data_IF_932757584958
#
_entry.id   IF_932757584958
#
_cell.length_a   1.000
_cell.length_b   1.000
_cell.length_c   1.000
_cell.angle_alpha   90.00
_cell.angle_beta   90.00
_cell.angle_gamma   90.00
#
_symmetry.space_group_name_H-M   'P 1'
#
loop_
_entity.id
_entity.type
_entity.pdbx_description
1 polymer ?
#
# COMPACT_ATOMS: atom_id res chain seq x y z
N UNK A 1 -3.53 -8.66 38.58
CA UNK A 1 -3.54 -9.97 38.07
C UNK A 1 -2.74 -10.94 38.03
N UNK A 2 -1.67 -10.46 39.07
CA UNK A 2 -0.28 -11.74 40.00
C UNK A 2 -0.76 -11.78 41.11
N UNK A 3 -1.65 -11.45 41.51
CA UNK A 3 -2.57 -11.93 43.08
C UNK A 3 -3.33 -13.33 43.19
N UNK A 4 -3.97 -13.78 42.34
CA UNK A 4 -5.25 -14.01 41.51
C UNK A 4 -4.77 -16.28 41.21
N UNK A 5 -3.33 -16.46 41.33
CA UNK A 5 -2.80 -17.82 40.94
C UNK A 5 -3.19 -17.86 39.53
N UNK A 6 -3.48 -17.36 38.64
CA UNK A 6 -3.56 -17.38 37.28
C UNK A 6 -2.58 -17.59 36.69
N UNK A 7 -2.01 -18.55 35.77
CA UNK A 7 -0.46 -19.12 34.38
C UNK A 7 -0.79 -17.63 34.11
N UNK A 8 0.41 -17.60 33.55
CA UNK A 8 0.65 -16.56 32.68
C UNK A 8 0.48 -16.75 31.24
N UNK A 9 -0.40 -18.09 30.99
CA UNK A 9 -1.11 -18.31 29.68
C UNK A 9 -2.32 -18.22 29.70
N UNK A 10 -2.97 -18.08 30.34
CA UNK A 10 -4.23 -18.14 30.91
C UNK A 10 -4.39 -16.36 30.91
N UNK A 11 -3.86 -15.69 31.40
CA UNK A 11 -4.08 -13.90 31.94
C UNK A 11 -3.57 -13.38 30.50
N UNK A 12 -2.62 -14.18 29.38
CA UNK A 12 -2.27 -13.52 28.03
C UNK A 12 -3.83 -13.69 27.49
N UNK A 13 -4.26 -15.20 27.32
CA UNK A 13 -5.04 -15.15 26.68
C UNK A 13 -6.42 -14.60 26.83
N UNK A 14 -6.78 -14.59 27.69
CA UNK A 14 -8.42 -13.70 28.55
C UNK A 14 -7.72 -12.72 29.22
N UNK A 15 -7.06 -12.12 28.93
CA UNK A 15 -7.29 -10.35 29.70
C UNK A 15 -6.00 -9.80 28.41
N UNK A 16 -5.03 -9.70 28.34
CA UNK A 16 -4.02 -9.24 27.43
C UNK A 16 -4.11 -9.54 25.69
N UNK A 17 -4.63 -10.49 25.11
CA UNK A 17 -4.84 -11.03 23.85
C UNK A 17 -6.33 -10.12 23.37
N UNK A 18 -7.69 -9.85 24.13
CA UNK A 18 -8.65 -9.24 23.89
C UNK A 18 -8.35 -7.61 23.82
N UNK A 19 -7.53 -7.07 24.95
CA UNK A 19 -7.80 -5.70 25.17
C UNK A 19 -6.79 -5.39 24.12
N UNK A 20 -5.36 -6.00 23.93
CA UNK A 20 -4.30 -5.57 22.82
C UNK A 20 -5.53 -5.67 21.18
N UNK A 21 -5.96 -6.34 20.83
CA UNK A 21 -6.21 -6.78 19.89
C UNK A 21 -7.56 -5.34 20.12
N UNK A 22 -8.67 -4.46 20.51
CA UNK A 22 -9.17 -3.90 20.38
C UNK A 22 -8.66 -2.14 20.34
N UNK A 23 -7.54 -2.34 21.52
CA UNK A 23 -6.83 -1.20 21.05
C UNK A 23 -5.86 -1.06 19.62
N UNK A 24 -5.33 -1.98 19.22
CA UNK A 24 -4.66 -1.77 18.14
C UNK A 24 -5.31 -1.73 16.94
N UNK A 25 -6.89 -2.28 16.77
CA UNK A 25 -7.55 -2.29 15.56
C UNK A 25 -7.60 -1.05 15.12
N UNK A 26 -8.04 0.38 15.76
CA UNK A 26 -8.64 1.22 15.10
C UNK A 26 -7.02 1.82 14.43
N UNK A 27 -6.23 1.79 14.80
CA UNK A 27 -4.51 2.07 14.44
C UNK A 27 -4.46 1.69 13.64
N UNK A 28 -4.63 0.26 13.13
CA UNK A 28 -4.62 -0.64 11.52
C UNK A 28 -5.47 -0.05 10.83
N UNK A 29 -6.88 0.34 11.12
CA UNK A 29 -7.61 1.08 9.97
C UNK A 29 -7.08 2.17 9.56
N UNK A 30 -7.00 2.91 10.42
CA UNK A 30 -5.57 4.41 10.16
C UNK A 30 -4.94 4.08 9.14
N UNK A 31 -4.26 2.96 9.32
CA UNK A 31 -2.57 2.55 8.63
C UNK A 31 -3.12 2.43 7.43
N UNK A 32 -3.98 1.48 7.54
CA UNK A 32 -4.44 0.49 5.88
C UNK A 32 -4.79 2.17 5.18
N UNK A 33 -5.91 2.95 5.64
CA UNK A 33 -7.21 3.62 4.71
C UNK A 33 -5.52 4.97 4.18
N UNK A 34 -4.26 4.91 5.26
CA UNK A 34 -3.53 6.10 4.77
C UNK A 34 -2.69 5.36 3.43
N UNK A 35 -1.97 3.76 3.30
CA UNK A 35 -1.87 2.74 2.49
C UNK A 35 -2.54 3.11 1.18
N UNK A 36 -4.33 2.60 1.27
CA UNK A 36 -4.77 2.95 0.11
C UNK A 36 -4.91 4.08 -0.45
N UNK A 37 -5.04 5.07 0.14
CA UNK A 37 -5.53 6.50 -0.08
C UNK A 37 -3.72 6.86 -0.96
N UNK A 38 -2.79 6.57 -0.17
CA UNK A 38 -1.28 6.97 -1.07
C UNK A 38 -1.06 6.31 -1.83
N UNK A 39 -1.16 5.11 -2.39
CA UNK A 39 -1.02 4.19 -3.50
C UNK A 39 -1.54 4.54 -4.42
N UNK A 40 -3.42 4.92 -4.57
CA UNK A 40 -4.64 4.78 -5.89
C UNK A 40 -4.12 6.52 -6.00
N UNK A 41 -3.78 7.07 -4.97
CA UNK A 41 -4.27 8.89 -5.77
C UNK A 41 -2.81 9.30 -6.46
N UNK A 42 -1.41 8.40 -6.23
CA UNK A 42 -0.19 8.59 -6.67
C UNK A 42 -0.38 8.48 -8.46
N UNK A 43 -0.83 6.83 -8.89
CA UNK A 43 -0.84 6.14 -9.99
C UNK A 43 -1.90 6.85 -10.69
N UNK A 44 -3.24 7.41 -10.10
CA UNK A 44 -4.38 8.35 -10.82
C UNK A 44 -3.96 9.71 -11.44
N UNK A 45 -3.09 10.19 -10.76
CA UNK A 45 -2.47 11.58 -10.75
C UNK A 45 -1.55 11.27 -11.76
N UNK A 46 -0.47 10.85 -11.75
CA UNK A 46 0.45 10.06 -12.72
C UNK A 46 0.04 9.92 -14.52
N UNK A 47 -1.29 9.01 -14.06
CA UNK A 47 -1.63 8.76 -15.36
C UNK A 47 -2.47 9.89 -15.90
N UNK A 48 -3.51 10.88 -15.42
CA UNK A 48 -3.88 11.90 -16.08
C UNK A 48 -3.11 12.85 -16.84
N UNK A 49 -1.62 12.85 -16.16
CA UNK A 49 -0.88 13.91 -16.23
C UNK A 49 0.22 13.20 -17.42
N UNK A 50 0.23 12.41 -17.24
CA UNK A 50 0.98 11.08 -18.67
C UNK A 50 -0.01 11.41 -19.95
N UNK A 51 -1.04 11.06 -19.84
CA UNK A 51 -2.32 10.80 -20.83
C UNK A 51 -2.32 12.36 -21.61
N UNK A 52 -2.34 13.44 -20.55
CA UNK A 52 -2.62 14.80 -21.05
C UNK A 52 -1.51 15.22 -22.01
N UNK A 53 -0.16 14.85 -21.63
CA UNK A 53 0.83 15.34 -22.26
C UNK A 53 1.10 14.47 -23.21
N UNK A 54 0.54 13.21 -23.59
CA UNK A 54 0.63 12.71 -24.53
C UNK A 54 -0.44 12.91 -25.76
N UNK A 55 -1.11 13.25 -25.48
CA UNK A 55 -2.38 14.21 -26.21
C UNK A 55 -1.87 15.48 -26.72
N UNK A 56 -1.48 15.79 -26.37
CA UNK A 56 -0.73 17.31 -26.90
C UNK A 56 0.31 16.82 -27.94
N UNK A 57 1.06 15.88 -27.61
CA UNK A 57 2.03 15.48 -28.65
C UNK A 57 1.62 14.75 -30.00
N UNK A 58 0.42 14.20 -29.85
CA UNK A 58 -0.59 13.39 -30.93
C UNK A 58 -1.17 14.76 -31.42
N UNK A 59 -1.65 15.71 -30.56
CA UNK A 59 -2.20 17.05 -31.34
C UNK A 59 -1.13 17.74 -32.39
N UNK A 60 0.20 17.21 -31.84
CA UNK A 60 1.22 18.38 -33.19
C UNK A 60 1.88 17.35 -33.84
N UNK A 61 1.73 15.76 -33.91
CA UNK A 61 2.58 15.12 -34.75
C UNK A 61 1.72 14.24 -35.79
N UNK A 62 0.15 14.13 -34.97
CA UNK A 62 -0.65 13.68 -35.72
C UNK A 62 -0.88 11.87 -36.04
N UNK A 63 0.08 11.37 -35.66
CA UNK A 63 0.34 10.27 -35.30
C UNK A 63 0.27 9.61 -33.74
N UNK A 64 -1.16 9.35 -33.94
CA UNK A 64 -1.90 8.21 -32.14
C UNK A 64 -1.49 7.03 -31.83
N UNK A 65 -1.16 6.55 -32.83
CA UNK A 65 -0.37 4.73 -32.86
C UNK A 65 0.99 5.14 -32.11
N UNK A 66 1.83 5.63 -32.50
CA UNK A 66 2.97 5.34 -32.47
C UNK A 66 3.38 5.83 -30.43
N UNK A 67 2.55 7.34 -30.48
CA UNK A 67 2.78 8.28 -29.24
C UNK A 67 1.84 7.35 -27.94
N UNK A 68 0.76 6.70 -28.50
CA UNK A 68 0.03 6.22 -27.49
C UNK A 68 0.61 5.06 -26.92
N UNK A 69 0.91 3.92 -27.96
CA UNK A 69 1.85 3.25 -27.97
C UNK A 69 3.22 2.96 -26.64
N UNK A 70 3.94 4.13 -27.46
CA UNK A 70 4.89 4.46 -26.25
C UNK A 70 4.57 5.14 -24.47
N UNK A 71 3.62 5.44 -24.51
CA UNK A 71 2.94 6.24 -23.45
C UNK A 71 2.89 5.21 -22.40
N UNK A 72 2.29 3.90 -23.14
CA UNK A 72 1.41 2.87 -22.85
C UNK A 72 2.96 2.27 -21.96
N UNK A 73 3.94 1.98 -23.01
CA UNK A 73 5.28 1.60 -22.77
C UNK A 73 5.85 1.86 -21.38
N UNK A 74 5.74 3.47 -20.95
CA UNK A 74 6.46 4.39 -20.03
C UNK A 74 5.23 3.71 -19.01
N UNK A 75 4.07 3.60 -19.07
CA UNK A 75 2.98 3.78 -17.92
C UNK A 75 3.37 2.25 -17.45
N UNK A 76 3.52 1.31 -17.87
CA UNK A 76 3.90 -0.07 -17.53
C UNK A 76 5.13 -0.06 -17.13
N UNK A 77 6.40 0.36 -17.07
CA UNK A 77 7.14 0.87 -16.75
C UNK A 77 7.26 1.30 -15.23
N UNK A 78 6.32 2.58 -15.81
CA UNK A 78 6.43 2.91 -13.98
C UNK A 78 5.10 2.11 -12.82
N UNK A 79 4.63 2.05 -13.10
CA UNK A 79 3.56 0.89 -12.32
C UNK A 79 4.51 -0.43 -11.76
N UNK A 80 5.47 -0.72 -13.13
CA UNK A 80 6.38 -2.14 -12.53
C UNK A 80 7.00 -1.43 -11.35
N UNK A 81 7.65 -0.37 -10.92
CA UNK A 81 8.59 0.16 -10.22
C UNK A 81 7.63 0.37 -9.56
N UNK A 82 6.65 1.28 -9.02
CA UNK A 82 5.95 1.02 -8.12
C UNK A 82 5.50 0.57 -7.67
N UNK A 83 4.62 -0.54 -7.91
CA UNK A 83 4.32 -2.04 -7.36
C UNK A 83 5.43 -2.61 -7.05
N UNK A 84 6.86 -2.87 -7.21
CA UNK A 84 8.09 -3.63 -7.03
C UNK A 84 8.00 -3.05 -5.77
N UNK A 85 8.29 -1.21 -5.73
CA UNK A 85 9.03 -0.43 -4.86
C UNK A 85 7.70 -0.64 -3.59
N UNK A 86 6.63 -0.78 -3.98
CA UNK A 86 5.77 -0.33 -2.68
C UNK A 86 6.02 -2.41 -2.15
N UNK A 87 6.01 -3.40 -2.84
CA UNK A 87 6.20 -4.78 -2.32
C UNK A 87 7.72 -4.80 -1.41
N UNK A 88 8.57 -3.66 -2.12
CA UNK A 88 10.14 -3.78 -0.85
C UNK A 88 9.81 -3.37 -0.02
N UNK A 89 8.96 -2.24 0.13
CA UNK A 89 8.61 -1.68 1.41
C UNK A 89 7.68 -2.48 2.33
N UNK A 90 6.62 -2.77 1.83
CA UNK A 90 5.64 -3.70 2.44
C UNK A 90 6.55 -4.93 3.21
N UNK A 91 7.29 -5.42 2.32
CA UNK A 91 8.53 -6.78 2.65
C UNK A 91 8.90 -5.92 4.12
N UNK A 92 9.69 -5.00 3.69
CA UNK A 92 10.96 -4.68 4.68
C UNK A 92 10.14 -3.98 6.40
N UNK A 93 8.80 -3.57 5.83
CA UNK A 93 7.83 -3.54 7.08
C UNK A 93 7.40 -4.71 7.67
N UNK A 94 7.33 -5.54 6.93
CA UNK A 94 6.28 -6.52 7.54
C UNK A 94 7.68 -7.46 8.31
N UNK A 95 9.31 -7.28 7.66
CA UNK A 95 10.59 -7.55 8.68
C UNK A 95 10.77 -7.44 10.06
N UNK A 96 10.27 -5.87 9.63
CA UNK A 96 10.57 -4.70 10.94
C UNK A 96 9.39 -5.04 11.96
N UNK A 97 7.75 -5.38 11.54
CA UNK A 97 6.96 -5.23 12.69
C UNK A 97 6.49 -6.98 12.51
N UNK A 98 7.08 -8.06 12.35
CA UNK A 98 7.00 -9.21 12.72
C UNK A 98 5.62 -9.83 12.28
N UNK A 99 4.63 -9.37 11.40
CA UNK A 99 3.00 -9.65 11.62
C UNK A 99 2.88 -11.35 10.19
N UNK A 100 4.44 -12.10 11.28
CA UNK A 100 3.54 -13.88 10.70
C UNK A 100 2.84 -13.86 12.03
N UNK A 101 1.51 -14.00 12.00
CA UNK A 101 0.40 -13.92 12.97
C UNK A 101 -0.63 -13.84 12.73
N UNK A 102 -1.20 -13.40 11.49
CA UNK A 102 -2.75 -13.87 11.66
C UNK A 102 -3.17 -14.71 9.91
#
# INVERSE_FOLDING_TARGET
AYSVGMSPLLVFRRIVLPQVSLSTAPSLVNQFTVIVKSSTLVSVITVQDLMFQSQKIVNIWYEPIEILTATAAIYIVIVFVVSTAGKALADRLRYRYGIALA
#
